data_IF_759628421186
#
_entry.id   IF_759628421186
#
_cell.length_a   1.000
_cell.length_b   1.000
_cell.length_c   1.000
_cell.angle_alpha   90.00
_cell.angle_beta   90.00
_cell.angle_gamma   90.00
#
_symmetry.space_group_name_H-M   'P 1'
#
loop_
_entity.id
_entity.type
_entity.pdbx_description
1 polymer ?
#
# COMPACT_ATOMS: atom_id res chain seq x y z
N UNK A 1 -5.00 4.92 -19.47
CA UNK A 1 -4.87 4.91 -18.52
C UNK A 1 -3.73 5.20 -17.47
N UNK A 2 -4.62 5.20 -16.42
CA UNK A 2 -4.05 5.53 -15.02
C UNK A 2 -3.79 4.78 -13.71
N UNK A 3 -3.07 5.91 -12.83
CA UNK A 3 -2.77 5.04 -11.31
C UNK A 3 -3.28 5.72 -10.22
N UNK A 4 -3.93 5.19 -9.69
CA UNK A 4 -4.71 5.48 -8.79
C UNK A 4 -3.92 4.92 -6.81
N UNK A 5 -4.19 5.19 -6.00
CA UNK A 5 -3.57 4.48 -5.01
C UNK A 5 -4.36 5.44 -3.45
N UNK A 6 -4.92 4.15 -2.98
CA UNK A 6 -5.37 4.49 -1.43
C UNK A 6 -5.00 3.25 -0.66
N UNK A 7 -4.89 3.85 1.19
CA UNK A 7 -4.22 2.77 1.76
C UNK A 7 -5.37 2.51 2.93
N UNK A 8 -5.51 1.47 3.59
CA UNK A 8 -5.77 1.45 4.55
C UNK A 8 -7.31 0.93 4.73
N UNK A 9 -8.07 0.13 3.99
CA UNK A 9 -9.62 0.02 3.81
C UNK A 9 -9.78 -0.24 5.08
N UNK A 10 -9.10 -1.37 5.51
CA UNK A 10 -9.92 -2.20 7.14
C UNK A 10 -11.39 -2.51 6.21
N UNK A 11 -11.27 -3.27 5.64
CA UNK A 11 -12.55 -4.06 5.20
C UNK A 11 -12.63 -5.18 6.20
N UNK A 12 -13.53 -5.24 6.35
CA UNK A 12 -14.42 -6.40 7.50
C UNK A 12 -15.50 -7.37 7.44
N UNK A 13 -15.67 -7.36 6.38
CA UNK A 13 -16.86 -8.21 5.87
C UNK A 13 -17.12 -9.65 5.74
N UNK A 14 -15.82 -10.27 6.04
CA UNK A 14 -15.73 -11.74 6.48
C UNK A 14 -15.83 -11.50 8.21
N UNK A 15 -15.35 -10.30 8.94
CA UNK A 15 -15.07 -10.34 9.93
C UNK A 15 -16.56 -9.56 11.08
N UNK A 16 -16.12 -9.55 12.20
CA UNK A 16 -17.18 -8.86 13.04
C UNK A 16 -15.97 -7.74 13.58
N UNK A 17 -15.47 -6.67 12.91
CA UNK A 17 -15.09 -5.50 13.43
C UNK A 17 -15.57 -4.30 13.00
N UNK A 18 -15.98 -3.58 13.53
CA UNK A 18 -16.73 -2.58 12.77
C UNK A 18 -15.65 -1.06 13.31
N UNK A 19 -15.63 -0.97 11.87
CA UNK A 19 -14.38 0.38 11.99
C UNK A 19 -15.42 1.79 12.35
N UNK A 20 -16.15 1.63 12.58
CA UNK A 20 -17.32 3.43 13.10
C UNK A 20 -17.24 3.36 14.57
N UNK A 21 -16.57 2.22 15.50
CA UNK A 21 -15.94 2.61 16.89
C UNK A 21 -14.12 3.52 16.69
N UNK A 22 -13.84 3.41 15.69
CA UNK A 22 -12.66 4.64 15.51
C UNK A 22 -13.12 5.98 15.17
N UNK A 23 -14.27 5.98 14.73
CA UNK A 23 -14.87 7.60 14.74
C UNK A 23 -15.86 7.73 13.97
N UNK A 24 -16.41 8.93 13.55
CA UNK A 24 -17.84 8.93 12.65
C UNK A 24 -17.35 8.74 10.69
N UNK A 25 -15.75 9.66 11.11
CA UNK A 25 -15.02 9.07 9.39
C UNK A 25 -15.19 7.81 9.05
N UNK A 26 -15.65 6.98 9.81
CA UNK A 26 -15.63 5.19 9.43
C UNK A 26 -17.63 5.06 8.90
N UNK A 27 -18.43 5.88 8.95
CA UNK A 27 -19.46 5.58 9.20
C UNK A 27 -19.75 5.49 7.68
N UNK A 28 -20.41 4.38 7.32
CA UNK A 28 -20.84 3.89 6.00
C UNK A 28 -19.70 3.76 5.00
N UNK A 29 -18.24 3.46 5.30
CA UNK A 29 -17.25 4.17 4.69
C UNK A 29 -17.00 3.34 3.80
N UNK A 30 -17.38 2.00 3.72
CA UNK A 30 -17.19 0.81 2.28
C UNK A 30 -18.13 1.76 0.69
N UNK A 31 -19.61 1.99 1.45
CA UNK A 31 -20.34 2.76 0.42
C UNK A 31 -19.67 4.01 -0.19
N UNK A 32 -18.71 5.13 0.67
CA UNK A 32 -18.17 6.01 0.36
C UNK A 32 -16.94 5.88 -0.81
N UNK A 33 -16.61 4.76 -0.30
CA UNK A 33 -15.01 4.25 -1.03
C UNK A 33 -15.83 3.52 -2.41
N UNK A 34 -16.73 2.67 -2.31
CA UNK A 34 -17.20 2.20 -3.40
C UNK A 34 -17.67 2.69 -4.98
N UNK A 35 -18.17 4.59 -4.56
CA UNK A 35 -19.08 5.46 -4.67
C UNK A 35 -18.13 6.50 -5.57
N UNK A 36 -17.31 7.04 -4.70
CA UNK A 36 -15.57 7.37 -4.95
C UNK A 36 -14.92 6.74 -6.41
N UNK A 37 -14.61 5.13 -6.18
CA UNK A 37 -13.82 4.64 -6.89
C UNK A 37 -15.13 4.28 -8.17
N UNK A 38 -15.40 4.19 -8.02
CA UNK A 38 -16.74 3.85 -9.39
C UNK A 38 -16.94 5.16 -10.25
N UNK A 39 -16.97 6.15 -9.32
CA UNK A 39 -17.05 7.46 -10.27
C UNK A 39 -15.61 7.93 -10.85
N UNK A 40 -14.44 6.92 -10.59
CA UNK A 40 -13.37 7.92 -11.26
C UNK A 40 -12.28 7.18 -12.02
N UNK A 41 -12.68 5.58 -11.10
CA UNK A 41 -11.77 4.43 -12.31
C UNK A 41 -12.17 3.39 -13.03
N UNK A 42 -11.58 3.02 -13.68
CA UNK A 42 -12.04 2.35 -14.69
C UNK A 42 -11.40 0.76 -15.11
N UNK A 43 -11.67 0.10 -15.86
CA UNK A 43 -11.00 -1.57 -16.00
C UNK A 43 -9.82 -1.63 -16.55
N UNK A 44 -9.34 0.06 -17.11
CA UNK A 44 -8.39 -0.12 -17.67
C UNK A 44 -6.95 1.06 -16.91
N UNK A 45 -7.70 0.96 -15.80
CA UNK A 45 -6.99 2.05 -14.73
C UNK A 45 -6.06 0.60 -13.45
N UNK A 46 -5.15 1.17 -12.83
CA UNK A 46 -4.58 0.72 -11.90
C UNK A 46 -4.86 1.57 -10.58
N UNK A 47 -4.52 0.28 -9.58
CA UNK A 47 -5.16 1.59 -8.05
C UNK A 47 -4.31 0.38 -7.35
N UNK A 48 -3.12 1.05 -7.02
CA UNK A 48 -2.23 0.51 -5.35
C UNK A 48 -2.98 0.56 -4.19
N UNK A 49 -2.85 -0.23 -3.44
CA UNK A 49 -3.26 -0.49 -2.01
C UNK A 49 -2.40 -1.73 -1.28
N UNK A 50 -1.57 0.19 -0.76
CA UNK A 50 -0.50 0.03 0.22
C UNK A 50 -0.99 -0.44 1.92
N UNK A 51 -0.76 -1.41 2.04
CA UNK A 51 -1.51 -2.40 3.18
C UNK A 51 -2.76 -1.78 4.06
N UNK A 52 -3.06 -2.57 4.87
CA UNK A 52 -3.84 -2.70 5.83
C UNK A 52 -5.49 -3.05 5.16
N UNK A 53 -5.64 -3.69 4.49
CA UNK A 53 -6.58 -4.11 3.21
C UNK A 53 -8.12 -4.79 4.63
N UNK A 54 -7.48 -5.83 5.07
CA UNK A 54 -8.51 -6.81 5.64
C UNK A 54 -8.46 -7.17 7.28
N UNK A 55 -9.08 -7.51 7.55
CA UNK A 55 -9.29 -7.31 9.25
C UNK A 55 -9.33 -8.81 9.51
N UNK A 56 -9.42 -9.55 8.17
CA UNK A 56 -9.60 -11.34 8.14
C UNK A 56 -8.25 -11.64 9.29
N UNK A 57 -7.88 -12.44 9.97
CA UNK A 57 -6.77 -13.47 10.35
C UNK A 57 -6.36 -14.50 9.54
N UNK A 58 -6.98 -15.02 8.55
CA UNK A 58 -6.60 -15.50 7.37
C UNK A 58 -7.27 -15.54 5.92
N UNK A 59 -7.09 -15.91 5.20
CA UNK A 59 -7.23 -15.90 3.51
C UNK A 59 -8.72 -16.10 3.33
N UNK A 60 -9.15 -17.07 4.47
CA UNK A 60 -10.79 -17.52 4.14
C UNK A 60 -11.73 -16.69 4.92
N UNK A 61 -11.37 -15.92 5.96
CA UNK A 61 -11.97 -14.91 6.70
C UNK A 61 -11.69 -13.79 5.35
N UNK A 62 -10.36 -13.34 5.10
CA UNK A 62 -10.17 -11.85 4.21
C UNK A 62 -11.30 -12.24 2.85
N UNK A 63 -12.08 -13.65 2.50
CA UNK A 63 -12.37 -13.73 1.08
C UNK A 63 -13.55 -13.07 0.76
N UNK A 64 -14.93 -12.67 1.33
CA UNK A 64 -15.31 -11.52 1.04
C UNK A 64 -15.38 -10.01 1.42
N UNK A 65 -13.83 -9.68 1.56
CA UNK A 65 -13.27 -8.32 1.43
C UNK A 65 -12.21 -8.10 -0.04
N UNK A 66 -11.88 -9.29 -0.23
CA UNK A 66 -11.35 -9.76 -1.60
C UNK A 66 -12.46 -9.58 -2.79
N UNK A 67 -13.86 -10.42 -2.73
CA UNK A 67 -14.89 -10.22 -3.78
C UNK A 67 -15.56 -9.08 -3.67
N UNK A 68 -15.52 -8.38 -2.48
CA UNK A 68 -15.86 -6.79 -2.41
C UNK A 68 -14.85 -5.84 -3.34
N UNK A 69 -13.67 -5.84 -3.68
CA UNK A 69 -12.80 -5.18 -4.23
C UNK A 69 -12.82 -5.77 -5.38
N UNK A 70 -12.78 -7.52 -6.26
CA UNK A 70 -12.91 -7.56 -7.37
C UNK A 70 -13.78 -7.24 -7.91
N UNK A 71 -15.08 -6.72 -7.28
CA UNK A 71 -16.29 -6.18 -8.43
C UNK A 71 -16.18 -4.70 -8.68
N UNK A 72 -15.27 -3.91 -7.93
CA UNK A 72 -14.43 -2.52 -8.10
C UNK A 72 -13.77 -2.59 -9.61
N UNK A 73 -13.75 -1.63 -10.57
CA UNK A 73 -13.31 -1.73 -11.88
C UNK A 73 -11.77 -1.40 -11.27
N UNK A 74 -10.52 -2.08 -12.26
CA UNK A 74 -9.29 -1.43 -12.46
C UNK A 74 -8.54 -2.74 -11.69
N UNK A 75 -7.33 -2.70 -12.57
CA UNK A 75 -6.06 -3.79 -11.52
C UNK A 75 -5.95 -3.31 -10.24
N UNK A 76 -5.81 -4.34 -9.34
CA UNK A 76 -5.89 -3.78 -7.53
C UNK A 76 -4.33 -4.44 -7.52
N UNK A 77 -3.12 -3.70 -7.08
CA UNK A 77 -1.67 -4.28 -6.44
C UNK A 77 -1.84 -3.63 -4.94
N UNK A 78 -1.59 -5.19 -4.19
CA UNK A 78 -2.00 -5.05 -2.74
C UNK A 78 -0.36 -5.52 -2.00
N UNK A 79 -0.36 -4.48 -1.19
CA UNK A 79 0.96 -4.69 -0.93
C UNK A 79 0.48 -4.80 0.73
N UNK A 80 1.24 -5.66 1.71
CA UNK A 80 1.14 -6.06 3.48
C UNK A 80 1.37 -4.75 4.34
N UNK A 81 0.26 -4.65 5.05
CA UNK A 81 0.05 -3.69 6.27
C UNK A 81 0.65 -4.40 7.61
N UNK A 82 0.57 -3.64 8.98
CA UNK A 82 0.48 -4.54 9.65
C UNK A 82 -0.67 -5.18 10.35
N UNK A 83 -1.70 -5.09 9.89
CA UNK A 83 -3.11 -5.25 10.18
C UNK A 83 -3.54 -6.76 9.18
N UNK A 84 -3.02 -6.71 7.96
CA UNK A 84 -3.36 -8.16 7.30
C UNK A 84 -2.06 -9.00 7.66
N UNK A 85 -3.25 -9.76 8.82
CA UNK A 85 -3.07 -11.22 9.68
C UNK A 85 -2.84 -12.15 8.45
N UNK A 86 -3.84 -12.15 7.73
CA UNK A 86 -4.42 -12.95 6.43
C UNK A 86 -3.15 -13.73 5.38
N UNK A 87 -2.18 -12.44 5.62
CA UNK A 87 -0.99 -12.58 4.88
C UNK A 87 0.05 -13.43 4.66
N UNK A 88 0.19 -14.34 3.64
CA UNK A 88 0.99 -15.09 3.63
C UNK A 88 2.38 -15.61 2.84
N UNK A 89 2.79 -16.75 2.00
CA UNK A 89 3.61 -16.66 0.85
C UNK A 89 2.81 -16.37 -0.59
N UNK A 90 3.56 -15.74 -1.02
CA UNK A 90 2.89 -15.15 -2.65
C UNK A 90 2.35 -16.47 -3.66
N UNK A 91 2.86 -17.52 -3.01
CA UNK A 91 2.48 -19.02 -3.59
C UNK A 91 0.64 -19.43 -3.60
N UNK A 92 0.57 -18.82 -2.09
CA UNK A 92 -0.38 -19.34 -1.61
C UNK A 92 -1.45 -18.45 -1.55
N UNK A 93 -1.35 -17.16 -1.86
CA UNK A 93 -2.07 -16.14 -2.02
C UNK A 93 -2.36 -16.45 -3.60
N UNK A 94 -1.42 -16.48 -4.34
CA UNK A 94 -1.64 -16.40 -5.81
C UNK A 94 -2.78 -17.47 -6.32
N UNK A 95 -2.55 -18.45 -5.31
CA UNK A 95 -3.42 -19.64 -5.35
C UNK A 95 -5.00 -20.02 -4.76
N UNK A 96 -4.88 -18.67 -3.55
CA UNK A 96 -6.23 -18.57 -3.40
C UNK A 96 -6.87 -17.65 -4.16
N UNK A 97 -6.37 -16.31 -4.77
CA UNK A 97 -7.05 -15.61 -5.52
C UNK A 97 -7.79 -16.64 -6.96
N UNK A 98 -6.67 -17.45 -7.52
CA UNK A 98 -6.85 -18.14 -8.87
C UNK A 98 -8.51 -19.33 -8.63
N UNK A 99 -7.69 -19.99 -6.92
CA UNK A 99 -9.44 -20.91 -6.87
C UNK A 99 -10.62 -20.66 -6.55
N UNK A 100 -10.61 -19.15 -6.14
CA UNK A 100 -11.82 -18.31 -5.94
C UNK A 100 -12.33 -17.39 -7.37
N UNK A 101 -11.76 -17.66 -8.54
CA UNK A 101 -12.03 -17.25 -9.54
C UNK A 101 -11.97 -15.43 -9.18
N UNK A 102 -10.93 -14.81 -8.39
CA UNK A 102 -10.70 -13.64 -8.36
C UNK A 102 -10.19 -12.83 -9.25
N UNK A 103 -10.15 -12.08 -9.85
CA UNK A 103 -9.30 -11.20 -11.27
C UNK A 103 -8.48 -9.94 -10.73
N UNK A 104 -7.69 -9.36 -11.80
CA UNK A 104 -7.18 -8.45 -11.95
C UNK A 104 -6.64 -7.53 -10.10
N UNK A 105 -6.34 -8.80 -9.47
CA UNK A 105 -5.78 -8.67 -7.86
C UNK A 105 -4.57 -9.19 -8.15
N UNK A 106 -3.33 -8.83 -7.97
CA UNK A 106 -2.03 -8.83 -7.30
C UNK A 106 -1.16 -8.20 -6.00
N UNK A 107 0.07 -9.08 -5.88
CA UNK A 107 0.46 -8.96 -4.89
C UNK A 107 1.97 -8.15 -4.91
N UNK A 108 2.26 -7.55 -4.33
CA UNK A 108 3.57 -6.78 -4.34
C UNK A 108 4.49 -7.35 -2.64
N UNK A 109 5.62 -8.29 -3.39
CA UNK A 109 5.89 -8.78 -2.30
C UNK A 109 7.66 -9.50 -2.27
N UNK A 110 8.35 -7.92 -2.49
CA UNK A 110 9.91 -8.54 -2.93
C UNK A 110 9.74 -8.86 -4.48
N UNK A 111 9.15 -8.15 -5.02
CA UNK A 111 8.92 -8.30 -6.28
C UNK A 111 8.73 -6.82 -6.83
N UNK A 112 8.57 -6.60 -8.16
CA UNK A 112 8.10 -5.46 -8.91
C UNK A 112 7.14 -5.31 -9.82
N UNK A 113 6.23 -4.75 -9.77
CA UNK A 113 5.16 -5.22 -10.56
C UNK A 113 5.21 -4.14 -11.58
N UNK A 114 4.89 -3.92 -12.96
CA UNK A 114 4.56 -3.03 -14.31
C UNK A 114 3.31 -2.51 -14.54
N UNK A 115 3.73 -1.60 -14.54
CA UNK A 115 1.79 -0.47 -14.85
C UNK A 115 2.71 0.52 -15.17
N UNK A 116 2.42 0.61 -16.79
CA UNK A 116 2.40 1.21 -17.61
C UNK A 116 3.95 1.77 -18.49
N UNK A 117 4.36 2.99 -17.86
CA UNK A 117 5.29 3.17 -18.42
C UNK A 117 6.26 3.55 -17.12
N UNK A 118 5.92 2.63 -15.91
CA UNK A 118 6.23 2.91 -14.61
C UNK A 118 6.29 1.17 -13.96
N UNK A 119 7.39 1.47 -12.66
CA UNK A 119 7.53 0.21 -12.39
C UNK A 119 7.31 0.33 -10.62
N UNK A 120 6.28 -0.02 -10.37
CA UNK A 120 5.74 -0.30 -8.83
C UNK A 120 6.96 -1.39 -8.02
N UNK A 121 7.35 -0.72 -7.21
CA UNK A 121 8.06 -1.31 -6.04
C UNK A 121 7.77 -0.66 -4.87
N UNK A 122 8.17 -1.75 -3.70
CA UNK A 122 7.98 -1.25 -2.14
C UNK A 122 7.98 -2.45 -0.92
N UNK A 123 7.82 -1.82 -0.01
CA UNK A 123 7.95 -2.96 1.25
C UNK A 123 6.90 -1.90 2.60
N UNK A 124 6.51 -3.18 3.46
CA UNK A 124 5.73 -2.35 4.21
C UNK A 124 6.52 -1.19 5.26
N UNK A 125 7.41 -1.32 5.44
CA UNK A 125 8.19 -0.52 6.02
C UNK A 125 8.25 -1.22 7.72
N UNK A 126 8.02 0.02 8.69
CA UNK A 126 8.55 -0.24 10.23
C UNK A 126 8.24 0.99 10.88
N UNK A 127 7.96 1.14 12.16
CA UNK A 127 7.84 2.14 13.29
C UNK A 127 9.41 2.80 13.45
N UNK A 128 9.64 3.72 13.24
CA UNK A 128 10.68 4.86 13.71
C UNK A 128 11.15 4.31 15.37
N UNK A 129 10.15 4.08 16.39
CA UNK A 129 10.88 3.51 17.70
C UNK A 129 12.08 2.82 18.06
N UNK A 130 12.77 3.35 18.70
CA UNK A 130 14.55 3.02 18.57
C UNK A 130 14.16 1.99 19.47
N UNK A 131 14.65 1.07 19.16
CA UNK A 131 14.96 -0.51 20.09
C UNK A 131 15.32 -1.60 19.20
N UNK A 132 16.18 -2.10 19.68
CA UNK A 132 16.65 -3.59 19.60
C UNK A 132 15.98 -4.04 18.51
N UNK A 133 14.63 -4.78 18.78
CA UNK A 133 13.86 -5.51 18.13
C UNK A 133 13.30 -4.50 16.94
N UNK A 134 13.09 -3.56 16.77
CA UNK A 134 12.26 -2.72 15.50
C UNK A 134 13.39 -1.94 14.50
N UNK A 135 14.99 -2.31 15.45
CA UNK A 135 15.89 -1.87 14.45
C UNK A 135 15.91 -3.29 13.49
N UNK A 136 15.89 -4.73 13.88
CA UNK A 136 16.48 -5.47 13.43
C UNK A 136 15.15 -5.66 12.18
N UNK A 137 13.75 -5.44 12.56
CA UNK A 137 12.67 -5.30 11.50
C UNK A 137 12.57 -4.12 10.38
N UNK A 138 13.56 -2.78 10.93
CA UNK A 138 13.80 -1.66 9.91
C UNK A 138 14.82 -2.49 8.87
N UNK A 139 16.02 -3.14 9.01
CA UNK A 139 16.81 -3.95 8.79
C UNK A 139 16.33 -4.76 7.46
N UNK A 140 15.34 -5.56 7.80
CA UNK A 140 14.95 -6.43 7.11
C UNK A 140 14.19 -5.69 6.49
N UNK A 141 12.90 -4.45 6.17
CA UNK A 141 11.93 -4.30 5.87
C UNK A 141 13.52 -3.59 4.33
N UNK A 142 14.15 -3.34 5.26
CA UNK A 142 15.45 -2.11 3.77
C UNK A 142 15.64 -3.04 2.50
N UNK A 143 16.20 -4.55 3.53
CA UNK A 143 16.50 -5.37 2.39
C UNK A 143 15.03 -5.62 1.63
N UNK A 144 14.18 -5.91 1.49
CA UNK A 144 12.72 -6.08 1.05
C UNK A 144 12.71 -4.97 0.29
N UNK A 145 12.29 -4.00 0.26
CA UNK A 145 12.69 -2.55 -0.64
C UNK A 145 13.60 -2.83 -1.53
N UNK A 146 14.84 -3.24 -1.15
CA UNK A 146 16.14 -3.33 -2.15
C UNK A 146 15.88 -4.46 -3.06
N UNK A 147 15.33 -5.50 -2.41
CA UNK A 147 15.12 -6.92 -3.31
C UNK A 147 13.74 -6.09 -4.48
N UNK A 148 13.41 -5.41 -3.81
CA UNK A 148 11.59 -5.23 -4.93
C UNK A 148 12.71 -4.18 -6.05
N UNK A 149 13.12 -3.31 -5.60
CA UNK A 149 13.67 -2.61 -6.71
C UNK A 149 14.67 -3.05 -7.88
N UNK A 150 15.35 -3.97 -7.02
CA UNK A 150 16.35 -5.08 -8.29
C UNK A 150 15.61 -5.81 -8.82
N UNK A 151 14.56 -6.10 -8.37
CA UNK A 151 13.08 -7.02 -9.56
C UNK A 151 13.03 -6.54 -10.08
N UNK A 152 12.86 -4.82 -10.29
CA UNK A 152 11.97 -4.41 -11.37
C UNK A 152 13.62 -3.86 -12.11
N UNK A 153 14.91 -3.31 -11.59
CA UNK A 153 15.96 -3.42 -12.53
C UNK A 153 16.29 -4.06 -13.69
N UNK A 154 15.99 -5.55 -12.57
CA UNK A 154 15.76 -7.12 -13.61
C UNK A 154 15.38 -7.75 -14.77
N UNK A 155 13.96 -7.05 -14.33
CA UNK A 155 12.97 -6.87 -15.20
C UNK A 155 12.30 -6.09 -16.49
N UNK A 156 13.09 -4.55 -16.33
CA UNK A 156 11.83 -3.71 -16.74
C UNK A 156 13.95 -2.61 -16.93
N UNK A 157 14.63 -3.13 -16.82
CA UNK A 157 15.61 -1.97 -17.09
C UNK A 157 15.79 -0.82 -16.21
N UNK A 158 16.68 0.27 -16.64
CA UNK A 158 16.45 1.45 -16.28
C UNK A 158 15.00 2.65 -17.13
N UNK A 159 15.30 1.88 -17.87
CA UNK A 159 13.99 2.66 -19.17
C UNK A 159 12.80 3.09 -18.30
N UNK A 160 12.20 2.52 -17.29
CA UNK A 160 10.92 3.06 -16.90
C UNK A 160 11.20 3.16 -15.06
N UNK A 161 10.79 4.77 -15.09
CA UNK A 161 10.32 5.17 -13.57
C UNK A 161 9.81 4.33 -12.40
N UNK A 162 10.69 4.69 -11.30
CA UNK A 162 9.93 3.76 -10.67
C UNK A 162 8.80 4.52 -9.66
N UNK A 163 7.64 3.59 -8.86
CA UNK A 163 7.00 4.47 -8.07
C UNK A 163 6.86 3.63 -7.03
N UNK A 164 7.65 4.22 -5.66
CA UNK A 164 7.73 3.61 -4.38
C UNK A 164 6.31 3.61 -3.56
N UNK A 165 5.65 2.69 -2.86
CA UNK A 165 4.45 2.06 -2.12
C UNK A 165 5.15 1.66 -0.64
N UNK A 166 4.62 2.42 0.42
CA UNK A 166 5.00 2.06 1.64
C UNK A 166 3.57 1.51 2.60
N UNK A 167 3.72 0.80 3.32
CA UNK A 167 2.81 0.80 4.73
C UNK A 167 3.18 1.89 5.55
N UNK A 168 4.03 1.71 6.40
CA UNK A 168 4.36 2.69 6.96
C UNK A 168 5.37 4.08 6.55
N UNK A 169 5.07 5.13 7.59
CA UNK A 169 5.45 6.23 6.72
C UNK A 169 7.11 6.01 6.49
N UNK A 170 7.71 6.22 5.30
CA UNK A 170 8.83 6.22 4.54
C UNK A 170 10.32 7.16 5.84
N UNK A 171 9.73 8.03 6.58
CA UNK A 171 10.43 8.84 7.45
C UNK A 171 9.08 9.78 8.44
N UNK A 172 9.74 9.98 9.37
CA UNK A 172 8.96 10.75 10.81
C UNK A 172 9.74 12.28 10.99
N UNK A 173 8.84 12.80 11.83
CA UNK A 173 8.98 14.09 12.23
C UNK A 173 10.46 14.23 13.45
N UNK A 174 11.34 15.01 12.70
CA UNK A 174 12.44 14.49 13.70
C UNK A 174 13.71 13.87 12.97
N UNK A 175 13.74 12.89 12.58
CA UNK A 175 14.31 11.96 11.04
C UNK A 175 14.57 11.93 10.10
N UNK A 176 14.09 13.31 9.15
CA UNK A 176 14.09 13.74 7.93
C UNK A 176 15.58 13.59 7.27
N UNK A 177 16.40 14.11 8.02
CA UNK A 177 17.83 14.03 7.12
C UNK A 177 18.27 12.27 7.35
N UNK A 178 17.76 11.36 8.04
CA UNK A 178 18.69 10.17 8.76
C UNK A 178 17.54 9.06 8.27
N UNK A 179 16.89 8.95 7.61
CA UNK A 179 15.76 7.94 6.74
C UNK A 179 16.82 7.17 5.89
N UNK A 180 17.23 5.68 6.36
CA UNK A 180 17.73 4.92 5.58
C UNK A 180 16.56 4.41 4.14
N UNK A 181 15.46 4.28 4.51
CA UNK A 181 14.05 4.45 3.07
C UNK A 181 14.40 5.47 2.37
N UNK A 182 14.74 6.73 2.68
CA UNK A 182 14.86 7.92 2.01
C UNK A 182 16.28 7.73 0.54
N UNK A 183 17.06 7.34 1.57
CA UNK A 183 18.27 6.87 1.59
C UNK A 183 18.59 5.87 0.15
N UNK A 184 17.85 4.98 0.22
CA UNK A 184 17.67 3.74 -0.62
C UNK A 184 17.20 4.05 -1.67
N UNK A 185 15.86 4.81 -1.60
CA UNK A 185 15.40 5.54 -2.96
C UNK A 185 15.97 6.47 -3.77
N UNK A 186 16.99 6.89 -3.07
CA UNK A 186 17.40 8.14 -3.79
C UNK A 186 18.70 7.53 -4.51
N UNK A 187 19.21 6.42 -3.81
CA UNK A 187 20.34 5.46 -4.49
C UNK A 187 19.90 5.33 -5.74
N UNK A 188 18.42 4.76 -5.74
CA UNK A 188 18.23 4.14 -7.01
C UNK A 188 17.22 5.27 -7.82
N UNK A 189 17.26 6.30 -7.60
CA UNK A 189 16.50 7.84 -8.36
C UNK A 189 14.87 7.28 -8.32
N UNK A 190 14.20 6.78 -7.44
CA UNK A 190 13.29 7.12 -6.81
C UNK A 190 12.51 8.00 -6.60
N UNK A 191 11.46 9.28 -6.86
CA UNK A 191 11.47 10.24 -7.05
C UNK A 191 10.04 10.61 -6.48
N UNK A 192 8.86 9.18 -6.11
CA UNK A 192 8.12 9.29 -5.87
C UNK A 192 7.87 8.04 -4.79
N UNK A 193 6.96 8.18 -3.64
CA UNK A 193 6.91 7.31 -2.53
C UNK A 193 5.27 7.67 -1.70
N UNK A 194 4.43 6.98 -1.80
CA UNK A 194 2.96 6.84 -1.41
C UNK A 194 2.74 5.92 -0.03
N UNK A 195 2.16 6.52 0.98
CA UNK A 195 2.12 5.44 2.39
C UNK A 195 0.88 5.89 2.93
N UNK A 196 0.96 4.85 3.71
CA UNK A 196 -0.51 4.66 4.89
C UNK A 196 -0.12 4.59 6.18
N UNK A 197 -0.77 4.14 6.82
CA UNK A 197 -0.90 3.75 8.26
C UNK A 197 -1.28 4.46 8.93
N UNK A 198 -0.73 6.14 9.37
CA UNK A 198 -1.28 6.77 9.90
C UNK A 198 -3.39 7.31 10.01
N UNK A 199 -3.68 7.22 11.15
CA UNK A 199 -5.13 7.47 11.39
C UNK A 199 -5.15 8.56 12.59
N UNK A 200 -6.78 9.22 11.86
CA UNK A 200 -7.66 9.87 13.07
C UNK A 200 -6.08 11.43 13.23
N UNK A 201 -5.81 11.14 14.67
CA UNK A 201 -4.90 12.33 15.12
C UNK A 201 -3.53 12.04 14.93
N UNK A 202 -3.09 10.75 14.67
CA UNK A 202 -1.79 10.35 13.99
C UNK A 202 -1.47 10.93 12.41
N UNK A 203 -2.55 11.81 11.71
CA UNK A 203 -2.69 12.32 10.56
C UNK A 203 -1.75 13.41 10.42
N UNK A 204 -1.43 14.10 11.82
CA UNK A 204 -0.65 15.36 12.58
C UNK A 204 0.88 15.15 12.32
N UNK A 205 0.71 13.65 11.98
CA UNK A 205 2.53 13.30 12.14
C UNK A 205 3.13 13.21 11.21
N UNK A 206 2.15 13.31 9.82
CA UNK A 206 2.56 12.45 8.15
C UNK A 206 3.37 13.71 7.64
N UNK A 207 4.14 12.82 7.14
CA UNK A 207 5.20 14.43 6.31
C UNK A 207 4.82 14.13 4.62
N UNK A 208 4.40 15.05 4.00
CA UNK A 208 4.06 15.36 2.21
C UNK A 208 5.15 16.55 1.98
N UNK A 209 4.87 16.23 0.66
CA UNK A 209 5.57 17.11 -0.22
C UNK A 209 7.10 16.57 -0.53
N UNK A 210 8.43 17.39 -0.36
CA UNK A 210 9.10 16.85 -1.02
C UNK A 210 10.39 17.01 0.07
N UNK A 211 11.14 15.44 0.23
CA UNK A 211 12.06 15.11 1.18
C UNK A 211 13.45 14.83 0.43
N UNK A 212 14.22 14.94 0.70
CA UNK A 212 15.58 14.83 0.13
C UNK A 212 15.36 14.45 -1.76
N UNK A 213 14.22 15.48 -2.12
CA UNK A 213 14.21 15.27 -3.76
C UNK A 213 12.96 14.00 -3.94
N UNK A 214 12.49 13.59 -2.98
CA UNK A 214 11.32 12.63 -2.61
C UNK A 214 10.03 13.34 -2.61
N UNK A 215 9.08 13.04 -3.62
CA UNK A 215 7.85 13.49 -3.13
C UNK A 215 7.17 12.75 -2.51
N UNK A 216 6.49 12.54 -0.78
CA UNK A 216 5.84 11.64 -0.46
C UNK A 216 4.52 12.36 -0.13
N UNK A 217 3.74 11.37 -0.25
CA UNK A 217 2.01 11.67 -0.22
C UNK A 217 1.33 10.72 0.96
N UNK A 218 0.51 10.84 2.26
CA UNK A 218 -0.08 10.17 3.34
C UNK A 218 -1.33 9.52 2.01
N UNK A 219 -1.99 8.14 2.10
CA UNK A 219 -2.76 7.94 0.84
C UNK A 219 -4.04 7.08 2.06
N UNK A 220 -3.60 7.27 3.51
CA UNK A 220 -4.55 6.26 4.34
C UNK A 220 -6.33 7.02 3.75
N UNK A 221 -7.20 5.38 3.93
CA UNK A 221 -8.46 6.12 3.60
C UNK A 221 -9.18 7.37 4.07
N UNK A 222 -8.76 7.20 5.62
CA UNK A 222 -9.45 7.93 6.21
C UNK A 222 -9.37 9.65 6.17
N UNK A 223 -7.89 9.94 5.92
CA UNK A 223 -7.55 10.93 5.65
C UNK A 223 -8.02 11.61 4.18
N UNK A 224 -7.85 10.66 2.94
CA UNK A 224 -8.27 11.44 1.95
C UNK A 224 -10.05 10.83 1.75
N UNK A 225 -10.52 10.63 3.02
CA UNK A 225 -11.98 10.74 3.05
C UNK A 225 -12.64 9.34 1.85
N UNK A 226 -11.86 8.38 1.64
CA UNK A 226 -11.99 7.25 1.03
C UNK A 226 -12.07 7.70 -0.35
N UNK A 227 -11.37 8.48 -1.44
CA UNK A 227 -11.61 8.96 -2.40
C UNK A 227 -10.32 8.40 -3.26
N UNK A 228 -10.22 7.88 -3.65
CA UNK A 228 -8.93 7.29 -4.22
C UNK A 228 -7.94 8.13 -4.55
N UNK A 229 -6.89 8.63 -4.66
CA UNK A 229 -5.68 9.42 -5.70
C UNK A 229 -5.06 9.46 -6.67
N UNK A 230 -5.51 10.05 -7.70
CA UNK A 230 -4.80 10.12 -8.82
C UNK A 230 -3.22 10.26 -8.95
N UNK A 231 -2.54 9.55 -8.92
CA UNK A 231 -0.85 9.68 -9.07
C UNK A 231 -0.08 9.77 -10.06
N UNK A 232 -0.71 9.11 -10.97
CA UNK A 232 -0.70 9.33 -12.46
C UNK A 232 -1.68 9.48 -13.76
#
# INVERSE_FOLDING_TARGET
>A
MSIYAIADLHLSYGTNKPMNIFGNVWENYEEKLKQNWISKITDQDTVLLPGDFSWGINLEESLKDFEFINKLPGRKILLKGNHDYWWTTLKKMNKFIADNGLKNIEFLYNNAIECEDYVIVGTRGWTFLENEENNKIIARELIRLENSIQAGKKLYGNEKEMICIMHYPPVVKGNLDTSKFIDLMNKYNIKKCFYGHLHGYSHEERIEGFVNGIELKLISSDFIKFDPVKII
#
